data_IF_061875728809
#
_entry.id   IF_061875728809
#
_cell.length_a   1.000
_cell.length_b   1.000
_cell.length_c   1.000
_cell.angle_alpha   90.00
_cell.angle_beta   90.00
_cell.angle_gamma   90.00
#
_symmetry.space_group_name_H-M   'P 1'
#
loop_
_entity.id
_entity.type
_entity.pdbx_description
1 polymer ?
#
# COMPACT_ATOMS: atom_id res chain seq x y z
N UNK A 1 -18.83 18.03 -13.04
CA UNK A 1 -18.05 17.36 -13.71
C UNK A 1 -16.52 16.58 -13.56
N UNK A 2 -15.85 17.31 -13.24
CA UNK A 2 -14.32 16.96 -12.57
C UNK A 2 -14.41 16.07 -11.48
N UNK A 3 -15.14 16.05 -10.83
CA UNK A 3 -15.36 15.00 -9.76
C UNK A 3 -15.42 13.69 -10.22
N UNK A 4 -16.48 13.89 -11.07
CA UNK A 4 -17.11 12.54 -11.27
C UNK A 4 -16.35 11.85 -12.25
N UNK A 5 -15.43 12.91 -13.02
CA UNK A 5 -14.16 11.94 -13.74
C UNK A 5 -13.61 11.15 -12.83
N UNK A 6 -12.47 12.19 -12.21
CA UNK A 6 -12.10 11.68 -10.66
C UNK A 6 -12.09 10.22 -10.04
N UNK A 7 -13.54 10.34 -9.85
CA UNK A 7 -14.28 9.24 -9.01
C UNK A 7 -14.36 8.38 -9.96
N UNK A 8 -14.77 8.10 -11.13
CA UNK A 8 -14.73 7.36 -12.31
C UNK A 8 -13.01 6.56 -12.58
N UNK A 9 -12.11 7.37 -12.69
CA UNK A 9 -10.98 7.13 -13.10
C UNK A 9 -10.52 6.01 -11.62
N UNK A 10 -10.66 6.75 -10.35
CA UNK A 10 -10.19 5.85 -9.28
C UNK A 10 -11.13 4.28 -9.02
N UNK A 11 -12.27 4.66 -9.44
CA UNK A 11 -13.26 3.50 -9.40
C UNK A 11 -12.75 2.04 -10.74
N UNK A 12 -12.23 2.73 -11.81
CA UNK A 12 -11.77 2.21 -12.69
C UNK A 12 -10.30 1.25 -12.37
N UNK A 13 -9.88 1.87 -11.25
CA UNK A 13 -8.14 1.28 -10.83
C UNK A 13 -8.70 0.24 -10.11
N UNK A 14 -9.84 0.18 -8.72
CA UNK A 14 -9.79 -0.24 -8.13
C UNK A 14 -10.84 -1.17 -8.63
N UNK A 15 -11.12 -1.81 -9.34
CA UNK A 15 -11.90 -2.59 -10.46
C UNK A 15 -11.14 -3.60 -10.51
N UNK A 16 -9.80 -3.03 -11.41
CA UNK A 16 -8.78 -4.40 -11.90
C UNK A 16 -8.28 -5.09 -11.08
N UNK A 17 -8.19 -4.82 -9.56
CA UNK A 17 -8.23 -5.79 -8.57
C UNK A 17 -9.55 -7.13 -8.96
N UNK A 18 -10.72 -6.51 -8.66
CA UNK A 18 -11.75 -7.09 -8.68
C UNK A 18 -11.80 -8.20 -9.94
N UNK A 19 -11.73 -7.84 -11.01
CA UNK A 19 -11.49 -8.43 -11.92
C UNK A 19 -10.29 -9.33 -12.58
N UNK A 20 -9.26 -9.14 -11.94
CA UNK A 20 -8.23 -10.21 -11.66
C UNK A 20 -8.48 -11.19 -11.00
N UNK A 21 -9.08 -11.25 -10.18
CA UNK A 21 -9.36 -11.94 -9.10
C UNK A 21 -10.22 -13.41 -9.12
N UNK A 22 -11.77 -12.59 -9.94
CA UNK A 22 -12.29 -13.62 -10.32
C UNK A 22 -12.14 -14.43 -11.67
N UNK A 23 -11.24 -14.19 -12.29
CA UNK A 23 -10.52 -14.69 -13.60
C UNK A 23 -9.85 -15.41 -12.84
N UNK A 24 -8.76 -15.54 -11.49
CA UNK A 24 -8.06 -17.08 -11.25
C UNK A 24 -8.69 -17.62 -10.54
N UNK A 25 -9.54 -17.00 -9.60
CA UNK A 25 -9.99 -17.74 -8.78
C UNK A 25 -11.70 -18.08 -8.96
N UNK A 26 -12.65 -19.41 -9.81
CA UNK A 26 -13.89 -19.03 -9.71
C UNK A 26 -14.88 -19.06 -8.33
N UNK A 27 -15.96 -18.73 -8.04
CA UNK A 27 -16.66 -18.41 -6.80
C UNK A 27 -16.67 -19.56 -6.23
N UNK A 28 -17.26 -20.72 -7.13
CA UNK A 28 -17.22 -21.71 -6.77
C UNK A 28 -16.65 -22.78 -5.94
N UNK A 29 -15.34 -22.38 -6.13
CA UNK A 29 -13.83 -22.52 -5.48
C UNK A 29 -13.49 -21.96 -4.52
N UNK A 30 -13.96 -20.78 -4.54
CA UNK A 30 -13.48 -19.36 -3.22
C UNK A 30 -13.97 -19.72 -1.66
N UNK A 31 -15.88 -20.26 -2.65
CA UNK A 31 -16.46 -20.60 -1.34
C UNK A 31 -16.72 -22.00 -0.51
N UNK A 32 -15.46 -22.90 -1.34
CA UNK A 32 -15.72 -24.38 -0.81
C UNK A 32 -15.17 -24.45 0.20
N UNK A 33 -14.75 -23.82 1.34
CA UNK A 33 -14.24 -24.01 2.43
C UNK A 33 -13.56 -22.73 2.89
N UNK A 34 -13.47 -22.67 4.42
CA UNK A 34 -12.95 -21.76 5.27
C UNK A 34 -11.75 -20.78 4.76
N UNK A 35 -10.95 -21.85 4.57
CA UNK A 35 -9.54 -21.61 4.17
C UNK A 35 -8.99 -20.78 2.98
N UNK A 36 -9.96 -21.34 1.89
CA UNK A 36 -9.82 -20.95 0.69
C UNK A 36 -11.18 -19.09 0.68
N UNK A 37 -12.28 -19.35 0.98
CA UNK A 37 -12.48 -18.26 1.32
C UNK A 37 -11.49 -17.24 1.67
N UNK A 38 -10.97 -17.09 3.35
CA UNK A 38 -10.10 -16.41 3.93
C UNK A 38 -9.09 -15.72 3.23
N UNK A 39 -8.28 -16.76 2.53
CA UNK A 39 -7.37 -17.01 1.46
C UNK A 39 -7.79 -15.77 0.00
N UNK A 40 -9.25 -16.30 -0.93
CA UNK A 40 -9.68 -14.89 -1.44
C UNK A 40 -9.73 -13.81 -1.02
N UNK A 41 -10.22 -13.26 -0.02
CA UNK A 41 -10.86 -12.01 0.81
C UNK A 41 -9.18 -11.35 1.05
N UNK A 42 -8.15 -12.00 1.52
CA UNK A 42 -7.00 -11.71 1.42
C UNK A 42 -6.15 -10.89 0.47
N UNK A 43 -6.46 -11.69 -0.34
CA UNK A 43 -5.53 -11.61 -2.35
C UNK A 43 -6.85 -10.30 -2.52
N UNK A 44 -7.91 -10.35 -2.66
CA UNK A 44 -8.90 -9.17 -2.77
C UNK A 44 -8.09 -8.09 -2.26
N UNK A 45 -7.97 -7.87 -0.94
CA UNK A 45 -7.47 -6.71 0.00
C UNK A 45 -5.83 -6.26 -0.38
N UNK A 46 -5.63 -7.47 -0.76
CA UNK A 46 -3.71 -6.98 -0.96
C UNK A 46 -3.55 -6.59 -2.84
N UNK A 47 -4.42 -6.77 -3.14
CA UNK A 47 -4.90 -6.15 -4.74
C UNK A 47 -5.18 -4.75 -4.61
N UNK A 48 -6.58 -4.77 -3.60
CA UNK A 48 -7.03 -3.11 -3.57
C UNK A 48 -5.94 -2.24 -2.47
N UNK A 49 -5.52 -3.13 -1.81
CA UNK A 49 -4.57 -2.50 -0.81
C UNK A 49 -3.23 -1.26 -2.10
N UNK A 50 -2.84 -2.14 -2.87
CA UNK A 50 -1.70 -2.01 -3.69
C UNK A 50 -2.48 -0.58 -4.68
N UNK A 51 -3.65 -0.90 -5.40
CA UNK A 51 -4.41 0.30 -6.16
C UNK A 51 -4.27 1.44 -5.49
N UNK A 52 -4.91 1.57 -4.24
CA UNK A 52 -5.30 2.48 -2.85
C UNK A 52 -3.81 3.15 -2.79
N UNK A 53 -2.66 2.61 -2.29
CA UNK A 53 -1.97 2.95 -2.36
C UNK A 53 -1.03 3.61 -3.42
N UNK A 54 -1.27 3.85 -4.58
CA UNK A 54 -1.08 3.99 -5.55
C UNK A 54 -1.40 5.18 -6.29
N UNK A 55 -2.74 5.52 -5.65
CA UNK A 55 -3.59 6.51 -5.55
C UNK A 55 -3.02 7.86 -4.76
N UNK A 56 -3.16 7.18 -3.37
CA UNK A 56 -2.47 8.16 -2.46
C UNK A 56 -1.19 8.45 -2.82
N UNK A 57 0.01 7.66 -3.28
CA UNK A 57 1.14 8.19 -3.38
C UNK A 57 1.11 9.84 -4.63
N UNK A 58 0.09 9.16 -5.84
CA UNK A 58 0.13 10.24 -6.93
C UNK A 58 -1.29 11.63 -6.06
N UNK A 59 -1.87 11.72 -5.15
CA UNK A 59 -2.33 12.53 -4.56
C UNK A 59 -1.50 13.04 -3.52
N UNK A 60 -0.98 12.24 -3.00
CA UNK A 60 -0.11 13.16 -1.80
C UNK A 60 1.38 13.83 -2.86
N UNK A 61 1.95 13.48 -3.85
CA UNK A 61 2.83 13.82 -4.36
C UNK A 61 2.63 15.38 -5.10
N UNK A 62 1.69 14.89 -5.55
CA UNK A 62 0.74 16.49 -6.48
C UNK A 62 -0.18 17.06 -5.93
N UNK A 63 -0.65 17.42 -4.82
CA UNK A 63 -1.70 17.64 -3.87
C UNK A 63 -2.02 19.05 -4.20
N UNK A 64 -1.26 19.71 -4.40
CA UNK A 64 -1.45 21.46 -4.96
C UNK A 64 -1.79 21.72 -6.21
N UNK A 65 -1.04 20.82 -6.98
CA UNK A 65 -1.36 21.20 -8.73
C UNK A 65 -2.74 20.21 -8.52
N UNK A 66 -3.18 18.99 -8.09
CA UNK A 66 -4.59 18.88 -7.99
C UNK A 66 -5.28 19.04 -7.10
N UNK A 67 -5.19 19.90 -6.54
CA UNK A 67 -6.45 20.36 -5.84
C UNK A 67 -6.45 21.65 -6.15
N UNK A 68 -5.87 22.99 -6.73
CA UNK A 68 -5.98 23.59 -8.27
C UNK A 68 -6.97 23.34 -9.01
N UNK A 69 -6.72 22.69 -9.79
CA UNK A 69 -7.70 21.91 -10.61
C UNK A 69 -8.99 21.54 -10.32
N UNK A 70 -9.10 20.43 -9.25
CA UNK A 70 -10.35 19.51 -8.88
C UNK A 70 -11.06 20.02 -7.55
N UNK A 71 -10.42 21.23 -6.51
CA UNK A 71 -11.04 21.57 -5.82
C UNK A 71 -10.01 21.28 -4.00
N UNK A 72 -10.19 21.85 -3.32
CA UNK A 72 -10.38 21.38 -1.80
C UNK A 72 -10.76 20.27 -1.18
N UNK A 73 -12.01 19.29 -2.20
CA UNK A 73 -12.42 18.11 -1.07
C UNK A 73 -11.39 17.37 -1.48
N UNK A 74 -10.26 17.11 -2.53
CA UNK A 74 -9.39 16.23 -3.01
C UNK A 74 -7.99 16.20 -1.38
N UNK A 75 -8.30 16.63 -0.59
CA UNK A 75 -7.33 17.17 0.54
C UNK A 75 -7.81 15.46 1.34
N UNK A 76 -9.26 16.05 1.50
CA UNK A 76 -10.74 15.04 2.63
C UNK A 76 -10.30 13.56 1.82
N UNK A 77 -10.70 13.73 0.45
CA UNK A 77 -10.36 12.16 -0.45
C UNK A 77 -9.05 11.47 0.06
N UNK A 78 -7.84 12.17 -0.17
CA UNK A 78 -6.97 11.58 0.29
C UNK A 78 -6.85 11.26 1.01
N UNK A 79 -7.19 11.81 2.89
CA UNK A 79 -7.22 11.39 4.37
C UNK A 79 -8.16 10.60 4.38
N UNK A 80 -9.76 10.38 3.74
CA UNK A 80 -10.36 9.33 4.11
C UNK A 80 -9.49 7.79 3.28
N UNK A 81 -9.42 7.74 2.03
CA UNK A 81 -8.46 6.78 1.10
C UNK A 81 -7.57 6.46 2.03
N UNK A 82 -6.62 7.11 2.53
CA UNK A 82 -5.26 6.75 3.77
C UNK A 82 -5.96 6.26 4.74
N UNK A 83 -7.43 6.32 5.42
CA UNK A 83 -7.89 5.48 6.11
C UNK A 83 -8.10 4.10 5.95
N UNK A 84 -9.17 3.99 4.72
CA UNK A 84 -9.10 2.57 4.02
C UNK A 84 -8.45 1.74 3.70
N UNK A 85 -6.80 2.75 3.15
CA UNK A 85 -6.06 1.94 3.18
C UNK A 85 -5.52 1.14 4.14
N UNK A 86 -4.95 1.93 5.10
CA UNK A 86 -4.20 1.23 6.96
C UNK A 86 -5.20 0.38 7.01
N UNK A 87 -6.71 0.60 7.12
CA UNK A 87 -7.56 -1.01 7.57
C UNK A 87 -7.32 -1.98 6.44
N UNK A 88 -6.97 -1.65 5.50
CA UNK A 88 -6.96 -2.46 4.28
C UNK A 88 -5.49 -3.56 4.64
N UNK A 89 -4.80 -2.77 4.61
CA UNK A 89 -2.82 -3.48 5.38
C UNK A 89 -3.00 -3.87 6.60
N UNK A 90 -3.86 -3.53 7.64
CA UNK A 90 -4.06 -4.09 8.80
C UNK A 90 -4.75 -5.53 8.57
N UNK A 91 -6.16 -5.48 8.30
CA UNK A 91 -6.95 -6.56 7.89
C UNK A 91 -6.30 -7.68 7.05
N UNK A 92 -5.33 -7.46 5.53
CA UNK A 92 -4.37 -8.59 5.10
C UNK A 92 -4.02 -9.25 5.80
N UNK A 93 -3.10 -9.36 6.88
CA UNK A 93 -2.32 -10.43 7.46
C UNK A 93 -3.53 -10.92 8.34
N UNK A 94 -4.35 -9.99 9.04
CA UNK A 94 -5.17 -10.63 9.30
C UNK A 94 -6.26 -11.82 9.12
N UNK A 95 -5.99 -11.49 7.92
CA UNK A 95 -6.79 -12.58 7.49
C UNK A 95 -6.26 -13.69 6.16
N UNK A 96 -4.63 -13.55 6.37
CA UNK A 96 -3.80 -14.43 6.37
C UNK A 96 -3.82 -15.41 7.61
N UNK A 97 -3.64 -14.84 8.75
CA UNK A 97 -3.76 -15.71 9.66
C UNK A 97 -5.02 -16.30 10.49
N UNK A 98 -6.12 -16.01 9.64
CA UNK A 98 -7.59 -16.62 10.02
C UNK A 98 -7.02 -17.78 8.44
N UNK A 99 -6.62 -17.58 7.32
CA UNK A 99 -6.60 -18.45 6.71
C UNK A 99 -5.47 -19.95 7.09
N UNK A 100 -4.40 -19.53 7.73
CA UNK A 100 -3.75 -20.41 8.72
C UNK A 100 -4.21 -21.57 10.03
N UNK A 101 -4.52 -20.59 10.13
CA UNK A 101 -5.66 -20.96 11.91
C UNK A 101 -7.09 -21.72 11.07
N UNK A 102 -7.62 -21.78 10.25
CA UNK A 102 -8.67 -22.29 9.34
C UNK A 102 -7.95 -23.47 8.47
N UNK A 103 -6.67 -23.91 8.61
CA UNK A 103 -5.95 -24.85 7.97
C UNK A 103 -5.00 -25.74 9.31
N UNK A 104 -5.40 -25.37 10.12
CA UNK A 104 -5.40 -25.66 11.46
C UNK A 104 -3.82 -25.70 12.71
N UNK A 105 -3.07 -24.69 11.46
CA UNK A 105 -1.24 -24.40 12.34
C UNK A 105 -1.28 -23.39 13.48
N UNK A 106 -2.85 -22.86 14.02
CA UNK A 106 -2.64 -22.14 15.32
C UNK A 106 -2.65 -20.97 15.02
N UNK A 107 -3.15 -20.05 15.54
CA UNK A 107 -3.64 -18.42 15.59
C UNK A 107 -2.16 -17.76 16.60
N UNK A 108 -1.28 -17.37 15.87
CA UNK A 108 -0.23 -16.46 16.02
C UNK A 108 0.27 -15.20 15.28
N UNK A 109 -0.11 -14.00 16.26
CA UNK A 109 -0.22 -12.86 15.07
C UNK A 109 1.16 -12.74 15.19
N UNK A 110 2.14 -13.28 16.33
CA UNK A 110 3.93 -12.90 15.59
C UNK A 110 3.98 -13.09 14.54
N UNK A 111 3.66 -14.19 14.19
CA UNK A 111 3.99 -14.91 12.51
C UNK A 111 3.31 -13.51 11.56
N UNK A 112 2.27 -12.96 11.78
CA UNK A 112 1.86 -12.28 10.58
C UNK A 112 2.21 -10.71 10.79
N UNK A 113 2.66 -10.27 11.87
CA UNK A 113 2.89 -8.92 12.24
C UNK A 113 4.48 -8.35 12.31
N UNK A 114 5.50 -9.40 13.36
CA UNK A 114 6.02 -9.16 13.81
C UNK A 114 7.81 -10.35 13.13
N UNK A 115 7.20 -11.46 13.44
CA UNK A 115 8.36 -12.16 12.64
C UNK A 115 9.82 -11.88 11.78
N UNK A 116 10.39 -11.10 11.61
CA UNK A 116 11.25 -10.45 10.61
C UNK A 116 12.30 -11.15 10.55
N UNK A 117 12.89 -11.94 9.28
CA UNK A 117 14.74 -12.29 8.75
C UNK A 117 15.46 -11.63 8.33
N UNK A 118 16.08 -11.54 8.66
CA UNK A 118 17.48 -11.02 8.36
C UNK A 118 18.37 -11.90 7.39
N UNK A 119 18.33 -12.96 7.80
CA UNK A 119 19.36 -13.53 7.02
C UNK A 119 18.32 -15.42 7.29
N UNK A 120 17.59 -15.27 6.06
CA UNK A 120 16.28 -16.34 5.80
C UNK A 120 16.82 -17.58 4.76
N UNK A 121 16.17 -18.97 5.45
CA UNK A 121 16.52 -19.91 5.17
C UNK A 121 15.95 -20.14 3.67
N UNK A 122 14.54 -19.29 3.23
CA UNK A 122 13.90 -19.63 2.25
C UNK A 122 13.44 -18.26 1.85
N UNK A 123 13.66 -17.98 0.34
CA UNK A 123 14.00 -16.87 -0.66
C UNK A 123 12.23 -16.03 -0.36
N UNK A 124 11.55 -17.02 -0.14
CA UNK A 124 9.78 -16.35 0.24
C UNK A 124 9.74 -15.66 1.79
N UNK A 125 10.60 -16.09 2.67
CA UNK A 125 10.80 -15.28 4.03
C UNK A 125 11.11 -13.91 3.65
N UNK A 126 12.05 -13.64 2.80
CA UNK A 126 12.65 -12.36 2.61
C UNK A 126 11.59 -11.55 1.83
N UNK A 127 10.80 -12.00 1.32
CA UNK A 127 9.43 -11.16 0.97
C UNK A 127 8.32 -10.84 1.57
N UNK A 128 8.21 -12.04 2.44
CA UNK A 128 7.29 -11.75 3.94
C UNK A 128 7.89 -10.90 4.64
N UNK A 129 9.09 -10.80 5.02
CA UNK A 129 9.84 -9.94 5.58
C UNK A 129 9.62 -8.31 5.30
N UNK A 130 9.85 -8.14 3.83
CA UNK A 130 9.43 -6.79 2.91
C UNK A 130 7.65 -6.64 3.18
N UNK A 131 6.70 -7.53 3.32
CA UNK A 131 5.23 -7.07 3.51
C UNK A 131 5.48 -6.83 5.03
N UNK A 132 5.96 -7.67 6.12
CA UNK A 132 6.27 -6.95 7.90
C UNK A 132 6.90 -5.57 7.95
N UNK A 133 7.74 -5.18 7.25
CA UNK A 133 8.31 -4.23 7.43
C UNK A 133 7.86 -2.93 6.65
N UNK A 134 7.25 -3.08 5.90
CA UNK A 134 6.06 -1.94 5.11
C UNK A 134 5.10 -1.56 5.72
N UNK A 135 4.37 -2.60 6.46
CA UNK A 135 3.55 -2.23 7.40
C UNK A 135 3.48 -1.36 8.61
N UNK A 136 4.95 -1.59 9.53
CA UNK A 136 5.39 -0.73 10.54
C UNK A 136 5.67 0.33 10.12
N UNK A 137 6.29 0.77 9.29
CA UNK A 137 6.70 1.84 7.91
C UNK A 137 5.49 2.87 7.62
N UNK A 138 4.28 1.84 7.15
CA UNK A 138 2.96 2.62 6.91
C UNK A 138 2.89 3.22 8.30
N UNK A 139 2.72 2.23 9.15
CA UNK A 139 1.75 2.68 10.60
C UNK A 139 2.54 4.15 11.18
N UNK A 140 3.84 3.67 10.91
CA UNK A 140 4.68 5.39 11.40
C UNK A 140 4.33 6.16 10.71
N UNK A 141 4.22 6.17 9.58
CA UNK A 141 3.34 7.33 8.56
C UNK A 141 2.33 8.08 8.72
N UNK A 142 1.37 6.84 8.95
CA UNK A 142 -0.13 7.14 9.79
C UNK A 142 -0.16 7.68 10.45
N UNK A 143 -0.05 7.81 11.70
CA UNK A 143 0.42 7.82 12.87
C UNK A 143 0.93 9.43 12.88
N UNK A 144 2.43 9.63 12.02
CA UNK A 144 2.86 10.94 11.89
C UNK A 144 1.80 11.91 11.29
N UNK A 145 0.49 11.42 10.39
CA UNK A 145 -0.17 12.16 10.03
C UNK A 145 -1.40 12.39 10.79
N UNK A 146 -1.50 11.55 11.82
CA UNK A 146 -3.05 11.28 12.27
C UNK A 146 -2.67 12.20 13.69
N UNK A 147 -1.31 12.64 14.33
CA UNK A 147 -0.86 13.38 15.09
C UNK A 147 -0.05 14.42 14.68
N UNK A 148 -0.48 15.01 13.51
CA UNK A 148 0.25 16.23 13.36
C UNK A 148 0.29 17.58 13.45
N UNK A 149 -1.10 17.46 14.44
CA UNK A 149 -1.57 18.66 14.85
C UNK A 149 -1.55 18.59 16.94
N UNK A 150 -0.83 17.06 17.23
CA UNK A 150 -0.84 17.21 18.19
C UNK A 150 0.01 18.03 19.27
N UNK A 151 1.55 18.03 18.65
CA UNK A 151 2.11 19.12 19.01
C UNK A 151 2.85 20.02 17.85
N UNK A 152 3.94 20.96 18.42
CA UNK A 152 4.86 22.05 17.55
C UNK A 152 5.84 21.14 16.75
N UNK A 153 6.05 19.68 17.12
CA UNK A 153 7.54 19.45 16.81
C UNK A 153 6.96 18.38 15.51
N UNK A 154 5.32 17.92 16.29
CA UNK A 154 4.76 16.83 14.90
C UNK A 154 4.15 17.84 13.85
N UNK A 155 4.11 18.97 14.25
CA UNK A 155 3.27 19.78 13.20
C UNK A 155 4.40 20.27 12.20
N UNK A 156 5.85 20.28 12.65
CA UNK A 156 6.95 20.51 11.75
C UNK A 156 7.63 19.60 11.37
N UNK A 157 7.20 18.32 11.64
CA UNK A 157 8.36 17.45 10.90
C UNK A 157 7.28 16.13 10.80
N UNK A 158 6.16 15.86 10.50
CA UNK A 158 4.83 14.78 10.51
C UNK A 158 5.41 14.14 8.72
N UNK A 159 5.88 15.84 7.76
CA UNK A 159 6.22 15.01 6.26
C UNK A 159 7.67 14.45 6.29
N UNK A 160 8.27 14.53 7.05
CA UNK A 160 10.05 13.59 7.19
C UNK A 160 9.48 12.55 7.49
N UNK A 161 8.18 12.00 8.06
CA UNK A 161 8.05 10.51 8.20
C UNK A 161 6.95 10.20 6.94
N UNK A 162 5.93 11.58 6.75
CA UNK A 162 4.85 10.61 5.36
C UNK A 162 5.70 10.63 4.31
N UNK A 163 6.93 10.99 3.92
CA UNK A 163 7.85 10.11 2.66
C UNK A 163 7.95 8.94 2.72
N UNK A 164 8.11 8.30 3.78
CA UNK A 164 8.36 7.05 3.99
C UNK A 164 7.38 6.28 3.11
N UNK A 165 6.50 6.92 2.84
CA UNK A 165 4.76 5.86 1.96
C UNK A 165 5.62 5.62 0.69
N UNK A 166 6.76 6.34 0.27
CA UNK A 166 7.35 5.75 -1.35
C UNK A 166 8.13 4.80 -1.25
N UNK A 167 8.73 4.95 -0.18
CA UNK A 167 9.64 3.23 -0.27
C UNK A 167 8.40 2.70 0.60
N UNK A 168 7.62 2.21 1.50
CA UNK A 168 6.08 1.40 1.92
C UNK A 168 6.04 1.08 0.46
N UNK A 169 5.36 1.93 -0.75
CA UNK A 169 5.40 1.37 -1.76
C UNK A 169 5.94 0.75 -2.84
N UNK A 170 7.27 0.68 -2.94
CA UNK A 170 8.28 0.24 -3.70
C UNK A 170 8.39 -1.32 -3.03
N UNK A 171 8.41 -1.06 -1.18
CA UNK A 171 8.22 -2.37 -0.86
C UNK A 171 6.90 -3.79 -0.52
N UNK A 172 6.01 -2.97 -1.04
CA UNK A 172 4.95 -3.54 -0.93
C UNK A 172 4.71 -4.41 -2.25
N UNK A 173 5.00 -3.27 -3.65
CA UNK A 173 5.34 -3.87 -4.89
C UNK A 173 6.23 -5.02 -4.84
N UNK A 174 7.24 -4.90 -4.39
CA UNK A 174 8.33 -6.16 -4.48
C UNK A 174 7.34 -7.38 -3.88
N UNK A 175 7.43 -7.11 -2.74
CA UNK A 175 5.97 -8.32 -1.73
C UNK A 175 4.99 -8.88 -2.71
N UNK A 176 4.60 -7.84 -3.40
CA UNK A 176 3.52 -8.24 -4.32
C UNK A 176 4.08 -8.90 -5.63
N UNK A 177 4.85 -8.51 -6.76
CA UNK A 177 5.01 -9.39 -7.38
C UNK A 177 6.08 -10.70 -7.45
N UNK A 178 6.62 -10.58 -5.97
CA UNK A 178 7.44 -12.27 -5.81
C UNK A 178 6.63 -12.81 -4.88
N UNK A 179 5.64 -12.52 -4.14
CA UNK A 179 5.07 -13.40 -3.46
C UNK A 179 3.67 -13.57 -4.02
N UNK A 180 2.86 -12.67 -4.40
CA UNK A 180 1.14 -12.31 -4.99
C UNK A 180 1.29 -13.00 -6.43
N UNK A 181 0.47 -14.77 -6.56
CA UNK A 181 0.08 -14.84 -7.59
C UNK A 181 -0.66 -14.03 -8.39
N UNK A 182 -1.55 -13.54 -8.32
CA UNK A 182 -2.58 -12.87 -8.94
C UNK A 182 -1.72 -11.04 -9.32
N UNK A 183 -0.72 -10.79 -8.76
CA UNK A 183 -0.29 -9.41 -9.47
C UNK A 183 0.79 -10.24 -11.05
N UNK A 184 0.83 -11.31 -11.20
CA UNK A 184 1.27 -12.20 -12.37
C UNK A 184 -0.12 -12.18 -13.61
N UNK A 185 -1.32 -11.60 -13.20
CA UNK A 185 -2.40 -11.89 -14.21
C UNK A 185 -2.95 -10.89 -14.71
N UNK A 186 -3.71 -10.33 -15.97
CA UNK A 186 -4.10 -9.58 -16.95
C UNK A 186 -5.35 -9.05 -16.12
N UNK A 187 -6.11 -8.01 -15.83
CA UNK A 187 -5.48 -6.80 -16.23
C UNK A 187 -4.38 -6.09 -14.97
N UNK A 188 -4.27 -7.10 -13.83
CA UNK A 188 -3.91 -6.04 -13.04
C UNK A 188 -2.35 -6.58 -13.07
N UNK A 189 -1.73 -7.08 -13.34
CA UNK A 189 -0.19 -6.95 -13.59
C UNK A 189 0.25 -6.00 -14.38
N UNK A 190 -0.10 -5.39 -15.71
CA UNK A 190 -0.02 -4.17 -16.48
C UNK A 190 -0.22 -3.08 -15.49
N UNK A 191 -1.39 -2.55 -14.89
CA UNK A 191 -1.65 -1.92 -13.90
C UNK A 191 -0.59 -1.98 -12.86
N UNK A 192 0.27 -3.18 -12.48
CA UNK A 192 1.04 -2.85 -11.14
C UNK A 192 2.33 -2.42 -11.47
N UNK A 193 2.84 -2.83 -12.79
CA UNK A 193 4.10 -2.79 -13.19
C UNK A 193 4.15 -1.46 -13.84
N UNK A 194 3.01 -0.35 -14.93
CA UNK A 194 2.69 0.77 -14.47
C UNK A 194 2.66 1.87 -13.39
N UNK A 195 2.86 1.43 -12.42
CA UNK A 195 2.04 1.92 -10.82
C UNK A 195 3.92 2.42 -10.33
N UNK A 196 3.88 0.54 -10.23
CA UNK A 196 5.40 0.59 -9.75
C UNK A 196 6.62 1.79 -10.61
N UNK A 197 6.52 1.45 -12.24
CA UNK A 197 7.61 2.64 -12.72
C UNK A 197 7.43 3.97 -12.45
N UNK A 198 5.59 4.53 -12.06
CA UNK A 198 5.44 5.92 -12.11
C UNK A 198 5.89 6.30 -10.82
N UNK A 199 5.68 5.33 -9.80
CA UNK A 199 6.19 5.81 -8.25
C UNK A 199 7.78 5.92 -8.12
N UNK A 200 8.36 4.82 -8.92
CA UNK A 200 9.95 5.00 -9.54
C UNK A 200 10.31 6.07 -9.66
N UNK A 201 9.86 6.56 -10.65
CA UNK A 201 9.82 7.95 -11.80
C UNK A 201 10.04 8.57 -10.90
N UNK A 202 8.23 9.02 -9.52
CA UNK A 202 8.70 10.16 -9.11
C UNK A 202 9.89 10.21 -7.81
N UNK A 203 10.22 8.71 -6.65
CA UNK A 203 11.08 9.16 -6.00
C UNK A 203 12.52 9.44 -6.76
N UNK A 204 12.92 8.68 -7.98
CA UNK A 204 14.32 9.31 -8.84
C UNK A 204 13.99 10.73 -8.64
N UNK A 205 13.24 11.62 -9.64
CA UNK A 205 13.17 12.38 -10.15
C UNK A 205 12.50 13.62 -9.68
N UNK A 206 12.03 13.44 -8.50
CA UNK A 206 10.89 14.42 -7.75
C UNK A 206 11.44 14.30 -6.17
N UNK A 207 11.53 13.16 -5.47
CA UNK A 207 11.87 12.96 -3.98
C UNK A 207 13.51 12.97 -3.59
N UNK A 208 13.85 12.68 -4.18
CA UNK A 208 15.67 12.16 -4.44
C UNK A 208 16.44 13.86 -4.59
N UNK A 209 15.89 14.47 -5.65
CA UNK A 209 16.66 15.70 -5.89
C UNK A 209 16.00 16.64 -4.34
N UNK A 210 14.85 16.89 -3.77
CA UNK A 210 14.39 17.25 -3.20
C UNK A 210 15.01 17.18 -1.50
N UNK A 211 15.24 15.84 -1.13
CA UNK A 211 15.94 15.22 -0.11
C UNK A 211 17.40 15.48 -0.09
N UNK A 212 18.31 15.50 -1.16
CA UNK A 212 19.35 16.05 -1.27
C UNK A 212 19.64 17.38 -1.44
N UNK A 213 18.84 18.41 -1.82
CA UNK A 213 18.78 19.81 -1.82
C UNK A 213 18.43 20.27 0.14
N UNK A 214 17.16 19.62 0.72
CA UNK A 214 17.83 19.54 2.26
C UNK A 214 18.66 19.24 2.87
N UNK A 215 19.43 18.05 2.51
CA UNK A 215 20.55 17.52 2.96
C UNK A 215 21.86 18.54 3.19
N UNK A 216 22.32 19.63 1.95
CA UNK A 216 23.05 19.38 1.70
C UNK A 216 23.10 21.42 2.14
N UNK A 217 21.97 21.96 2.30
CA UNK A 217 21.77 22.99 3.12
C UNK A 217 21.95 22.68 4.55
N UNK A 218 22.20 21.30 5.18
CA UNK A 218 22.34 20.83 6.36
C UNK A 218 24.17 20.80 6.63
N UNK A 219 24.85 20.71 5.82
CA UNK A 219 25.73 20.92 6.04
C UNK A 219 27.27 22.03 5.28
N UNK A 220 26.45 22.64 4.94
CA UNK A 220 27.14 24.19 4.53
C UNK A 220 27.24 25.29 5.65
N UNK A 221 26.91 25.04 6.79
CA UNK A 221 26.75 25.37 8.24
C UNK A 221 27.84 24.63 9.14
#
# INVERSE_FOLDING_TARGET
MKKVIFLAGWVTIISLSFLTLIKVTPYSLAFSTPVLLTNYIQRFFGLLLFSMLFTQIILGAFMDKISERLGGWIFNFHVIEGVLVYVLAFSHPILFLLSVYFAGAGFDPYMVFINACVICNAPSDYFLTLGRVSFWLLSIAVFAALFRKANSWMKANWRKFHVLNYLVFLMIGAHGFLLGTDFRYMPFFAFAVLAYVVVLGIVVFIELPRLYKIFRNWTEY
#
